data_IF_293088876445
#
_entry.id   IF_293088876445
#
_cell.length_a   1.000
_cell.length_b   1.000
_cell.length_c   1.000
_cell.angle_alpha   90.00
_cell.angle_beta   90.00
_cell.angle_gamma   90.00
#
_symmetry.space_group_name_H-M   'P 1'
#
loop_
_entity.id
_entity.type
_entity.pdbx_description
1 polymer ?
#
# COMPACT_ATOMS: atom_id res chain seq x y z
N UNK A 1 7.41 47.59 52.75
CA UNK A 1 7.79 47.34 51.10
C UNK A 1 6.75 46.47 50.62
N UNK A 2 5.89 46.60 49.37
CA UNK A 2 4.72 46.30 48.26
C UNK A 2 5.21 45.16 47.77
N UNK A 3 3.57 44.42 48.17
CA UNK A 3 3.95 42.92 47.27
C UNK A 3 3.39 43.23 46.01
N UNK A 4 4.11 42.13 45.62
CA UNK A 4 4.38 41.15 44.32
C UNK A 4 2.60 40.32 43.71
N UNK A 5 1.99 40.90 42.92
CA UNK A 5 0.53 39.93 42.41
C UNK A 5 1.61 39.66 41.49
N UNK A 6 0.46 38.01 41.00
CA UNK A 6 0.50 37.13 39.68
C UNK A 6 -0.13 37.98 38.65
N UNK A 7 0.50 37.49 36.92
CA UNK A 7 -0.19 38.16 35.96
C UNK A 7 -1.06 37.00 35.08
N UNK A 8 -2.22 36.97 34.98
CA UNK A 8 -2.74 36.65 34.66
C UNK A 8 -2.88 36.61 33.13
N UNK A 9 -2.82 35.17 32.44
CA UNK A 9 -2.90 35.39 31.21
C UNK A 9 -4.08 35.95 30.02
N UNK A 10 -3.78 36.59 29.20
CA UNK A 10 -4.71 37.21 27.63
C UNK A 10 -5.25 36.33 27.18
N UNK A 11 -6.71 36.49 27.03
CA UNK A 11 -7.53 35.90 26.93
C UNK A 11 -7.58 36.22 25.54
N UNK A 12 -7.59 35.73 24.00
CA UNK A 12 -7.57 36.13 22.90
C UNK A 12 -8.50 36.01 22.45
N UNK A 13 -9.47 36.79 22.35
CA UNK A 13 -10.72 36.89 21.28
C UNK A 13 -10.84 37.02 19.78
N UNK A 14 -10.71 36.09 19.16
CA UNK A 14 -10.96 35.90 17.72
C UNK A 14 -12.36 36.76 17.12
N UNK A 15 -12.39 38.32 17.38
CA UNK A 15 -13.10 38.84 16.67
C UNK A 15 -13.68 38.94 15.15
N UNK A 16 -14.60 37.82 14.36
CA UNK A 16 -14.70 37.80 13.28
C UNK A 16 -14.89 38.95 12.33
N UNK A 17 -14.22 40.04 12.25
CA UNK A 17 -15.08 41.14 11.33
C UNK A 17 -14.62 40.92 9.78
N UNK A 18 -15.63 40.08 9.30
CA UNK A 18 -15.67 40.36 8.20
C UNK A 18 -16.42 41.32 7.36
N UNK A 19 -15.29 41.94 6.76
CA UNK A 19 -15.90 42.94 6.36
C UNK A 19 -16.69 42.85 5.16
N UNK A 20 -17.74 44.00 4.74
CA UNK A 20 -18.37 43.30 3.55
C UNK A 20 -17.84 43.67 2.29
N UNK A 21 -16.50 43.80 2.20
CA UNK A 21 -15.65 44.11 0.98
C UNK A 21 -15.35 42.21 0.58
N UNK A 22 -15.55 41.50 1.41
CA UNK A 22 -14.84 40.28 1.40
C UNK A 22 -16.45 40.00 0.63
N UNK A 23 -17.82 39.90 1.18
CA UNK A 23 -19.20 39.44 0.28
C UNK A 23 -19.23 39.97 -1.02
N UNK A 24 -18.85 41.19 -1.43
CA UNK A 24 -18.85 41.48 -2.63
C UNK A 24 -17.83 40.61 -3.63
N UNK A 25 -16.42 40.30 -3.05
CA UNK A 25 -15.86 39.30 -4.00
C UNK A 25 -16.38 37.99 -4.18
N UNK A 26 -16.66 37.75 -2.80
CA UNK A 26 -17.37 36.23 -3.16
C UNK A 26 -18.46 36.19 -4.19
N UNK A 27 -19.49 36.66 -4.48
CA UNK A 27 -20.84 37.20 -4.98
C UNK A 27 -19.83 37.34 -6.93
N UNK A 28 -19.39 38.13 -6.53
CA UNK A 28 -18.27 38.52 -8.00
C UNK A 28 -17.98 37.49 -8.37
N UNK A 29 -17.07 37.12 -7.61
CA UNK A 29 -16.19 35.10 -8.25
C UNK A 29 -17.28 34.32 -8.65
N UNK A 30 -18.41 33.97 -7.71
CA UNK A 30 -19.47 33.09 -8.20
C UNK A 30 -19.89 33.50 -9.14
N UNK A 31 -20.40 34.57 -9.40
CA UNK A 31 -21.27 35.26 -10.82
C UNK A 31 -20.20 34.72 -12.12
N UNK A 32 -18.90 35.27 -12.14
CA UNK A 32 -18.06 34.52 -12.83
C UNK A 32 -17.73 33.54 -13.79
N UNK A 33 -18.08 32.39 -12.85
CA UNK A 33 -18.24 30.81 -13.21
C UNK A 33 -19.37 30.79 -14.37
N UNK A 34 -20.66 31.52 -14.47
CA UNK A 34 -21.61 31.43 -15.22
C UNK A 34 -21.70 31.60 -16.62
N UNK A 35 -20.67 32.12 -16.94
CA UNK A 35 -20.28 32.97 -18.34
C UNK A 35 -19.57 31.30 -19.37
N UNK A 36 -19.95 30.39 -19.27
CA UNK A 36 -19.42 28.78 -19.70
C UNK A 36 -19.69 28.59 -20.89
N UNK A 37 -20.78 29.36 -21.83
CA UNK A 37 -20.97 28.81 -23.38
C UNK A 37 -20.21 28.28 -23.93
N UNK A 38 -18.56 28.09 -23.85
CA UNK A 38 -17.45 27.64 -24.65
C UNK A 38 -18.02 26.00 -24.28
N UNK A 39 -18.33 25.75 -23.32
CA UNK A 39 -17.97 24.33 -22.97
C UNK A 39 -19.17 23.47 -23.44
N UNK A 40 -20.29 24.21 -23.65
CA UNK A 40 -21.64 23.43 -24.81
C UNK A 40 -21.26 22.64 -25.96
N UNK A 41 -19.87 23.95 -26.51
CA UNK A 41 -19.44 22.99 -27.88
C UNK A 41 -18.61 22.16 -28.00
N UNK A 42 -18.08 21.87 -26.64
CA UNK A 42 -16.81 21.13 -26.38
C UNK A 42 -18.10 19.63 -26.15
N UNK A 43 -18.82 19.50 -25.45
CA UNK A 43 -19.98 18.27 -25.33
C UNK A 43 -21.08 17.75 -26.39
N UNK A 44 -20.79 18.62 -27.44
CA UNK A 44 -21.19 18.68 -28.80
C UNK A 44 -20.50 17.58 -29.61
N UNK A 45 -19.48 18.14 -29.63
CA UNK A 45 -17.98 17.53 -30.95
C UNK A 45 -18.06 16.27 -30.11
N UNK A 46 -17.84 16.16 -28.41
CA UNK A 46 -17.63 14.68 -27.79
C UNK A 46 -18.54 13.42 -27.89
N UNK A 47 -19.95 13.73 -28.17
CA UNK A 47 -21.08 13.37 -28.12
C UNK A 47 -21.16 12.71 -29.79
N UNK A 48 -20.64 13.64 -30.75
CA UNK A 48 -20.56 13.35 -32.09
C UNK A 48 -19.34 12.22 -32.26
N UNK A 49 -17.97 12.67 -31.86
CA UNK A 49 -17.33 11.73 -32.00
C UNK A 49 -17.22 9.84 -31.20
N UNK A 50 -18.24 10.19 -30.21
CA UNK A 50 -18.26 8.53 -29.69
C UNK A 50 -19.58 8.11 -30.63
N UNK A 51 -20.90 8.96 -30.99
CA UNK A 51 -21.30 8.21 -32.27
C UNK A 51 -21.02 7.55 -33.14
N UNK A 52 -20.06 8.39 -33.78
CA UNK A 52 -19.16 7.85 -34.87
C UNK A 52 -18.52 5.98 -35.01
N UNK A 53 -17.66 6.22 -33.65
CA UNK A 53 -16.78 5.14 -33.11
C UNK A 53 -17.66 4.24 -32.95
N UNK A 54 -19.24 4.14 -32.41
CA UNK A 54 -19.98 3.45 -32.06
C UNK A 54 -20.42 2.51 -33.46
N UNK A 55 -21.33 3.49 -34.58
CA UNK A 55 -21.49 2.94 -35.65
C UNK A 55 -20.63 2.12 -36.45
N UNK A 56 -19.23 2.92 -36.47
CA UNK A 56 -18.13 1.95 -36.67
C UNK A 56 -17.84 0.86 -36.32
N UNK A 57 -17.65 0.23 -35.18
CA UNK A 57 -18.26 -0.75 -34.04
C UNK A 57 -19.20 -1.99 -34.66
N UNK A 58 -20.03 -1.29 -35.10
CA UNK A 58 -21.52 -2.09 -35.22
C UNK A 58 -21.47 -2.69 -36.37
N UNK A 59 -20.80 -1.48 -37.31
CA UNK A 59 -20.61 -2.07 -38.88
C UNK A 59 -19.72 -3.32 -39.19
N UNK A 60 -18.54 -2.89 -38.09
CA UNK A 60 -17.57 -4.76 -38.20
C UNK A 60 -18.09 -6.00 -37.87
N UNK A 61 -19.00 -5.55 -36.81
CA UNK A 61 -19.69 -6.62 -35.96
C UNK A 61 -20.26 -7.69 -36.89
N UNK A 62 -21.15 -7.18 -38.03
CA UNK A 62 -21.88 -7.39 -38.70
C UNK A 62 -21.22 -8.14 -40.32
N UNK A 63 -20.36 -7.77 -40.68
CA UNK A 63 -19.30 -8.53 -41.80
C UNK A 63 -18.74 -9.42 -41.00
N UNK A 64 -18.59 -9.87 -39.74
CA UNK A 64 -18.00 -11.14 -39.00
C UNK A 64 -18.61 -12.08 -38.71
N UNK A 65 -20.04 -12.10 -39.40
CA UNK A 65 -20.69 -13.44 -38.50
C UNK A 65 -21.02 -14.37 -39.77
N UNK A 66 -20.24 -15.67 -40.12
CA UNK A 66 -20.67 -16.80 -40.70
C UNK A 66 -21.38 -17.57 -40.36
N UNK A 67 -22.07 -17.60 -41.18
CA UNK A 67 -23.49 -18.61 -41.64
C UNK A 67 -22.45 -20.27 -41.17
N UNK A 68 -22.77 -20.70 -40.02
CA UNK A 68 -22.28 -21.93 -39.58
C UNK A 68 -23.76 -23.04 -39.65
N UNK A 69 -24.14 -23.76 -40.56
CA UNK A 69 -24.94 -24.19 -40.81
C UNK A 69 -24.91 -25.21 -39.91
N UNK A 70 -25.93 -26.10 -38.95
CA UNK A 70 -26.36 -27.14 -37.74
C UNK A 70 -26.18 -28.24 -38.68
N UNK A 71 -25.16 -29.39 -38.26
CA UNK A 71 -25.61 -30.45 -38.91
C UNK A 71 -25.78 -31.34 -37.63
N UNK A 72 -26.94 -32.06 -37.60
CA UNK A 72 -27.78 -32.45 -36.46
C UNK A 72 -26.98 -34.03 -36.64
N UNK A 73 -26.11 -34.86 -35.90
CA UNK A 73 -26.62 -36.40 -35.72
C UNK A 73 -26.39 -36.99 -34.73
N UNK A 74 -26.96 -38.30 -34.12
CA UNK A 74 -27.81 -38.27 -33.15
C UNK A 74 -26.78 -39.69 -32.25
N UNK A 75 -27.55 -39.35 -30.81
CA UNK A 75 -27.06 -40.62 -29.79
C UNK A 75 -27.15 -41.54 -30.07
N UNK A 76 -26.23 -43.18 -29.92
CA UNK A 76 -26.47 -43.82 -29.32
C UNK A 76 -25.05 -44.71 -28.57
N UNK A 77 -26.35 -45.04 -27.20
CA UNK A 77 -25.37 -45.83 -26.09
C UNK A 77 -24.67 -47.11 -26.68
N UNK A 78 -23.70 -47.22 -25.70
CA UNK A 78 -23.43 -48.19 -24.89
C UNK A 78 -21.65 -49.22 -24.98
N UNK A 79 -21.49 -49.04 -23.27
CA UNK A 79 -20.81 -50.03 -22.58
C UNK A 79 -19.25 -51.00 -22.89
N UNK A 80 -18.30 -51.11 -22.23
CA UNK A 80 -17.24 -51.31 -21.77
C UNK A 80 -16.57 -52.82 -21.66
N UNK A 81 -15.80 -53.19 -22.06
CA UNK A 81 -15.18 -54.62 -22.03
C UNK A 81 -13.37 -54.16 -22.14
N UNK A 82 -12.82 -54.41 -20.86
CA UNK A 82 -11.30 -54.78 -20.77
C UNK A 82 -10.23 -55.43 -21.17
N UNK A 83 -8.76 -54.94 -20.84
CA UNK A 83 -8.05 -55.76 -20.84
C UNK A 83 -6.87 -55.97 -22.35
N UNK A 84 -5.25 -55.26 -22.02
CA UNK A 84 -4.23 -55.75 -21.99
C UNK A 84 -3.32 -55.15 -22.13
N UNK A 85 -2.54 -54.62 -21.24
CA UNK A 85 -1.51 -55.06 -20.52
C UNK A 85 -0.07 -55.05 -21.62
N UNK A 86 0.96 -54.07 -20.51
CA UNK A 86 3.15 -54.22 -20.95
C UNK A 86 3.16 -53.84 -22.33
N UNK A 87 3.76 -52.52 -22.25
CA UNK A 87 5.30 -52.57 -22.23
C UNK A 87 6.34 -51.60 -21.53
N UNK A 88 6.75 -51.79 -20.43
CA UNK A 88 8.21 -51.43 -19.90
C UNK A 88 9.42 -51.35 -20.49
N UNK A 89 9.99 -49.50 -20.02
CA UNK A 89 11.06 -49.45 -20.89
C UNK A 89 11.98 -48.99 -19.62
N UNK A 90 12.37 -49.87 -19.11
CA UNK A 90 13.55 -49.45 -18.30
C UNK A 90 15.14 -49.28 -18.80
N UNK A 91 15.25 -48.00 -18.45
CA UNK A 91 16.87 -47.72 -18.14
C UNK A 91 17.26 -47.53 -17.15
N UNK A 92 18.18 -48.40 -16.88
CA UNK A 92 19.13 -48.50 -15.78
C UNK A 92 20.72 -48.60 -16.36
N UNK A 93 21.65 -47.64 -15.14
CA UNK A 93 22.74 -47.98 -14.43
C UNK A 93 23.39 -46.72 -14.75
N UNK A 94 24.38 -45.46 -13.52
CA UNK A 94 24.79 -46.69 -12.37
C UNK A 94 25.55 -45.84 -11.86
N UNK A 95 25.73 -45.76 -10.56
CA UNK A 95 26.87 -45.14 -9.52
C UNK A 95 27.26 -43.73 -9.44
N UNK A 96 27.63 -43.61 -8.58
CA UNK A 96 28.31 -43.78 -7.38
C UNK A 96 27.83 -42.94 -6.03
N UNK A 97 28.57 -43.87 -5.23
CA UNK A 97 28.01 -43.49 -3.42
C UNK A 97 28.74 -42.77 -2.72
N UNK A 98 28.69 -41.69 -1.65
CA UNK A 98 29.27 -41.93 -0.48
C UNK A 98 28.20 -41.38 0.51
N UNK A 99 28.34 -42.19 1.93
CA UNK A 99 27.80 -41.99 3.25
C UNK A 99 28.88 -41.37 3.73
N UNK A 100 28.20 -40.68 4.69
CA UNK A 100 28.60 -40.43 5.96
C UNK A 100 27.79 -40.40 6.97
N UNK A 101 28.57 -41.52 8.40
CA UNK A 101 27.49 -41.82 9.00
C UNK A 101 27.82 -41.07 10.44
N UNK A 102 26.92 -41.43 11.82
CA UNK A 102 26.99 -40.74 13.00
C UNK A 102 27.89 -41.29 13.92
N UNK A 103 28.12 -40.31 14.83
CA UNK A 103 28.00 -41.18 16.33
C UNK A 103 26.96 -40.79 17.19
N UNK A 104 26.38 -41.31 17.97
CA UNK A 104 25.41 -41.20 19.07
C UNK A 104 26.47 -40.97 20.20
N UNK A 105 25.73 -40.27 21.40
CA UNK A 105 26.45 -40.81 23.06
C UNK A 105 25.19 -39.56 23.39
N UNK A 106 24.31 -40.54 24.58
CA UNK A 106 24.68 -41.28 25.61
C UNK A 106 24.44 -40.84 27.08
N UNK A 107 23.17 -41.30 27.57
CA UNK A 107 22.51 -41.13 28.82
C UNK A 107 22.96 -39.81 29.96
N UNK A 108 22.68 -39.09 30.41
CA UNK A 108 23.29 -39.01 31.77
C UNK A 108 21.83 -38.91 32.97
N UNK A 109 21.53 -40.17 33.04
CA UNK A 109 19.82 -40.42 33.90
C UNK A 109 20.19 -39.99 35.54
N UNK A 110 19.77 -39.00 36.42
CA UNK A 110 20.15 -39.21 38.17
C UNK A 110 18.76 -37.95 38.61
N UNK A 111 18.16 -38.25 39.78
CA UNK A 111 16.65 -39.33 40.17
C UNK A 111 15.56 -38.49 40.41
N UNK A 112 14.48 -39.41 40.26
CA UNK A 112 13.38 -38.82 41.13
C UNK A 112 13.88 -38.44 43.04
N UNK A 113 12.96 -37.83 43.42
CA UNK A 113 12.43 -37.67 44.91
C UNK A 113 11.28 -37.41 44.47
N UNK A 114 10.23 -38.13 45.27
CA UNK A 114 9.16 -38.76 45.38
C UNK A 114 8.19 -37.82 46.87
N UNK A 115 7.25 -37.36 46.51
CA UNK A 115 5.99 -37.56 47.74
C UNK A 115 6.30 -36.12 48.38
N UNK A 116 5.20 -35.84 49.16
CA UNK A 116 3.80 -36.33 49.01
C UNK A 116 2.33 -35.26 48.51
N UNK A 117 1.04 -36.09 48.54
CA UNK A 117 -0.11 -35.22 48.11
C UNK A 117 -0.38 -33.98 49.05
N UNK A 118 -0.84 -33.16 48.37
CA UNK A 118 -2.15 -32.46 48.76
C UNK A 118 -2.60 -32.00 47.55
N UNK A 119 -3.90 -32.62 47.89
CA UNK A 119 -5.22 -31.92 46.92
C UNK A 119 -5.28 -31.08 46.88
N UNK A 120 -4.71 -30.31 45.45
CA UNK A 120 -5.28 -29.03 45.54
C UNK A 120 -6.40 -29.32 44.52
N UNK A 121 -7.82 -29.13 44.69
CA UNK A 121 -8.77 -29.06 43.81
C UNK A 121 -8.41 -27.63 43.07
N UNK A 122 -7.83 -28.04 41.77
CA UNK A 122 -7.86 -27.37 40.60
C UNK A 122 -9.22 -27.38 40.00
N UNK A 123 -10.08 -25.96 40.91
CA UNK A 123 -11.04 -25.36 39.97
C UNK A 123 -10.69 -25.22 38.51
N UNK A 124 -11.01 -25.96 37.68
CA UNK A 124 -11.32 -25.99 36.10
C UNK A 124 -11.10 -24.56 35.84
N UNK A 125 -10.17 -23.84 35.29
CA UNK A 125 -10.45 -22.53 35.19
C UNK A 125 -11.44 -22.55 33.29
N UNK A 126 -12.28 -22.00 33.17
CA UNK A 126 -12.98 -22.30 32.21
C UNK A 126 -11.98 -21.99 31.18
N UNK A 127 -11.45 -22.55 30.12
CA UNK A 127 -10.97 -22.27 28.84
C UNK A 127 -11.49 -22.00 28.25
N UNK A 128 -11.79 -20.19 27.77
CA UNK A 128 -12.60 -19.89 26.83
C UNK A 128 -12.35 -20.60 25.79
N UNK A 129 -12.72 -21.16 25.02
CA UNK A 129 -12.86 -21.67 23.47
C UNK A 129 -12.64 -20.47 23.35
N UNK A 130 -11.12 -20.34 22.14
CA UNK A 130 -11.40 -19.35 21.27
C UNK A 130 -11.98 -20.15 19.86
N UNK A 131 -12.75 -19.87 19.11
CA UNK A 131 -12.75 -20.16 18.12
C UNK A 131 -12.58 -19.46 16.71
N UNK A 132 -11.90 -19.43 15.92
CA UNK A 132 -11.42 -18.75 14.51
C UNK A 132 -12.40 -19.17 13.89
N UNK A 133 -13.05 -17.91 12.98
CA UNK A 133 -14.10 -17.86 12.22
C UNK A 133 -13.35 -17.73 10.78
N UNK A 134 -12.48 -16.91 10.94
CA UNK A 134 -12.02 -16.58 9.43
C UNK A 134 -10.37 -16.51 9.85
N UNK A 135 -9.09 -15.73 8.71
CA UNK A 135 -8.26 -15.20 9.06
C UNK A 135 -8.40 -14.21 9.90
N UNK A 136 -8.75 -13.54 10.01
CA UNK A 136 -9.14 -11.64 10.54
C UNK A 136 -10.23 -11.58 12.06
N UNK A 137 -10.87 -12.49 11.65
CA UNK A 137 -11.67 -12.63 12.97
C UNK A 137 -11.63 -14.11 14.06
N UNK A 138 -11.99 -13.55 15.03
CA UNK A 138 -11.97 -14.95 16.29
C UNK A 138 -12.94 -14.59 17.57
N UNK A 139 -13.70 -15.20 17.75
CA UNK A 139 -14.63 -15.39 18.34
C UNK A 139 -14.12 -15.92 19.80
N UNK A 140 -14.49 -15.16 21.28
CA UNK A 140 -13.54 -15.87 22.27
C UNK A 140 -15.44 -15.06 23.53
N UNK A 141 -15.80 -16.31 23.50
CA UNK A 141 -17.51 -16.61 24.37
C UNK A 141 -17.94 -15.46 23.67
N UNK A 142 -18.56 -14.51 23.95
CA UNK A 142 -19.56 -13.70 23.41
C UNK A 142 -19.10 -12.67 22.20
N UNK A 143 -17.92 -12.20 22.54
CA UNK A 143 -16.94 -11.30 22.05
C UNK A 143 -16.59 -11.84 20.65
N UNK A 144 -17.06 -10.87 19.40
CA UNK A 144 -15.83 -11.24 18.20
C UNK A 144 -14.81 -9.71 17.81
N UNK A 145 -13.82 -10.77 17.77
CA UNK A 145 -12.89 -9.56 17.97
C UNK A 145 -12.31 -10.03 16.32
N UNK A 146 -11.95 -8.35 15.65
CA UNK A 146 -11.55 -8.23 14.41
C UNK A 146 -10.11 -7.73 14.26
N UNK A 147 -9.60 -7.40 13.27
CA UNK A 147 -8.47 -6.72 12.71
C UNK A 147 -7.88 -6.64 11.39
N UNK A 148 -7.89 -5.61 10.93
CA UNK A 148 -7.78 -5.17 9.82
C UNK A 148 -6.04 -4.90 9.83
N UNK A 149 -5.13 -5.55 8.46
CA UNK A 149 -3.96 -5.60 8.62
C UNK A 149 -3.59 -4.82 7.53
N UNK A 150 -2.33 -3.82 7.12
CA UNK A 150 -1.86 -3.52 5.97
C UNK A 150 -2.05 -3.87 5.04
N UNK A 151 -1.89 -5.39 5.07
CA UNK A 151 -1.49 -6.43 3.85
C UNK A 151 -2.84 -7.16 3.39
N UNK A 152 -4.01 -6.14 4.10
CA UNK A 152 -5.21 -7.42 3.67
C UNK A 152 -5.75 -6.62 1.85
N UNK A 153 -5.89 -7.75 1.52
CA UNK A 153 -6.42 -7.27 -0.37
C UNK A 153 -7.85 -7.00 -0.09
N UNK A 154 -8.75 -6.68 -0.96
CA UNK A 154 -10.30 -6.41 -1.30
C UNK A 154 -11.05 -7.06 -0.82
N UNK A 155 -10.86 -8.73 -1.83
CA UNK A 155 -10.57 -9.94 -1.27
C UNK A 155 -11.36 -10.09 0.40
N UNK A 156 -9.91 -9.74 0.86
CA UNK A 156 -9.93 -10.11 2.28
C UNK A 156 -10.68 -9.39 3.11
N UNK A 157 -10.94 -7.92 3.05
CA UNK A 157 -11.63 -6.22 3.54
C UNK A 157 -13.21 -7.15 3.15
N UNK A 158 -13.73 -8.00 1.83
CA UNK A 158 -14.88 -8.53 1.57
C UNK A 158 -14.99 -9.61 2.39
N UNK A 159 -14.36 -10.52 2.94
CA UNK A 159 -14.49 -11.61 3.73
C UNK A 159 -14.68 -11.06 4.79
N UNK A 160 -14.03 -10.43 5.66
CA UNK A 160 -14.17 -9.67 6.91
C UNK A 160 -15.41 -8.82 7.19
N UNK A 161 -15.83 -8.25 6.22
CA UNK A 161 -17.06 -7.72 6.46
C UNK A 161 -18.14 -8.74 6.14
N UNK A 162 -18.35 -9.86 5.32
CA UNK A 162 -19.40 -10.49 5.29
C UNK A 162 -19.51 -11.34 6.64
N UNK A 163 -18.00 -11.85 7.11
CA UNK A 163 -17.80 -12.78 8.88
C UNK A 163 -18.64 -11.90 9.80
N UNK A 164 -18.83 -11.15 9.70
CA UNK A 164 -18.81 -10.15 10.89
C UNK A 164 -20.49 -9.62 10.83
N UNK A 165 -21.08 -9.28 9.74
CA UNK A 165 -22.55 -9.60 9.12
C UNK A 165 -22.98 -10.53 9.18
N UNK A 166 -22.22 -11.91 9.40
CA UNK A 166 -23.13 -12.82 9.75
C UNK A 166 -23.39 -13.21 11.03
N UNK A 167 -22.10 -13.08 11.74
CA UNK A 167 -21.72 -13.71 13.35
C UNK A 167 -22.37 -13.00 13.90
N UNK A 168 -22.76 -10.80 13.83
CA UNK A 168 -23.09 -9.98 14.57
C UNK A 168 -24.34 -9.14 13.68
N UNK A 169 -25.29 -8.38 14.30
CA UNK A 169 -26.05 -7.58 13.57
C UNK A 169 -25.41 -6.17 13.69
N UNK A 170 -24.24 -6.08 13.67
CA UNK A 170 -23.46 -4.85 13.49
C UNK A 170 -23.06 -4.78 11.74
N UNK A 171 -23.35 -3.49 10.95
CA UNK A 171 -23.01 -3.52 10.02
C UNK A 171 -21.54 -2.91 9.61
N UNK A 172 -20.85 -3.43 9.10
CA UNK A 172 -19.37 -2.77 8.91
C UNK A 172 -19.28 -1.98 7.41
N UNK A 173 -18.71 -1.30 7.64
CA UNK A 173 -19.09 -0.50 6.08
C UNK A 173 -17.53 0.15 6.20
N UNK A 174 -16.81 0.33 4.43
CA UNK A 174 -15.27 1.31 4.44
C UNK A 174 -16.28 2.59 4.17
N UNK A 175 -15.70 3.67 4.57
CA UNK A 175 -15.60 4.86 3.71
C UNK A 175 -15.04 5.26 2.87
N UNK A 176 -13.47 4.99 3.49
CA UNK A 176 -12.32 4.98 2.36
C UNK A 176 -11.31 4.02 2.31
N UNK A 177 -11.04 3.57 1.19
CA UNK A 177 -9.69 2.91 1.02
C UNK A 177 -8.63 3.22 0.03
N UNK A 178 -7.46 3.38 0.44
CA UNK A 178 -6.51 3.63 -0.32
C UNK A 178 -5.35 2.79 -0.36
N UNK A 179 -5.02 1.86 -1.49
CA UNK A 179 -3.98 1.06 -1.11
C UNK A 179 -2.48 1.90 -1.96
N UNK A 180 -1.29 1.62 -1.89
CA UNK A 180 -0.36 2.71 -1.94
C UNK A 180 -0.15 2.50 -3.87
N UNK A 181 0.68 3.04 -4.40
CA UNK A 181 0.92 3.01 -5.76
C UNK A 181 0.14 1.51 -6.74
N UNK A 182 1.52 0.52 -5.87
CA UNK A 182 1.90 -0.62 -6.53
C UNK A 182 0.91 -1.80 -5.94
N UNK A 183 -0.31 -1.56 -5.19
CA UNK A 183 -1.17 -2.43 -4.36
C UNK A 183 -0.86 -3.37 -3.54
N UNK A 184 0.58 -3.15 -2.81
CA UNK A 184 1.22 -3.93 -2.55
C UNK A 184 0.21 -4.14 -0.62
N UNK A 185 0.10 -2.83 -0.27
CA UNK A 185 -0.20 -2.52 1.20
C UNK A 185 -1.63 -1.51 1.09
N UNK A 186 -2.32 -1.43 2.13
CA UNK A 186 -3.63 -0.42 2.87
C UNK A 186 -2.28 0.87 3.06
N UNK A 187 -2.59 2.25 2.77
CA UNK A 187 -1.84 2.90 2.45
C UNK A 187 -3.08 4.08 3.74
N UNK A 188 -4.05 4.15 3.71
CA UNK A 188 -5.31 4.68 4.39
C UNK A 188 -6.15 3.91 4.41
N UNK A 189 -6.99 4.01 5.63
CA UNK A 189 -8.10 3.07 5.61
C UNK A 189 -9.49 4.04 6.76
N UNK A 190 -10.52 3.86 6.03
CA UNK A 190 -11.93 4.74 7.22
C UNK A 190 -13.14 3.88 7.69
N UNK A 191 -13.03 3.36 8.87
CA UNK A 191 -13.99 2.32 8.75
C UNK A 191 -15.18 2.90 9.87
N UNK A 192 -16.37 2.18 9.49
CA UNK A 192 -17.15 2.92 10.23
C UNK A 192 -17.94 1.05 10.82
N UNK A 193 -18.26 0.84 11.87
CA UNK A 193 -18.86 0.02 12.59
C UNK A 193 -20.72 0.26 13.00
N UNK A 194 -21.23 0.02 12.95
CA UNK A 194 -22.81 0.77 13.38
C UNK A 194 -23.57 -0.55 13.83
N UNK A 195 -24.68 -0.41 14.65
CA UNK A 195 -26.41 -1.10 14.69
C UNK A 195 -26.77 -0.25 14.35
N UNK A 196 -28.17 -1.21 13.56
CA UNK A 196 -29.02 -0.33 12.87
C UNK A 196 -29.50 0.78 14.05
N UNK A 197 -29.83 0.40 15.22
CA UNK A 197 -30.10 0.77 16.75
C UNK A 197 -29.36 0.83 17.95
N UNK A 198 -28.23 1.73 18.17
CA UNK A 198 -27.08 1.45 19.21
C UNK A 198 -26.10 2.32 19.16
N UNK A 199 -24.58 1.33 19.61
CA UNK A 199 -23.87 1.41 19.38
C UNK A 199 -23.02 1.74 17.89
N UNK A 200 -22.59 2.98 17.89
CA UNK A 200 -21.67 3.08 16.74
C UNK A 200 -20.10 3.77 16.66
N UNK A 201 -19.01 2.92 16.29
CA UNK A 201 -17.81 3.59 16.20
C UNK A 201 -17.14 3.68 14.51
N UNK A 202 -15.99 4.97 14.57
CA UNK A 202 -15.62 4.68 13.62
C UNK A 202 -13.88 5.27 14.19
N UNK A 203 -13.00 4.24 12.84
CA UNK A 203 -11.84 4.54 13.28
C UNK A 203 -11.15 4.58 11.64
N UNK A 204 -9.63 5.29 11.90
CA UNK A 204 -9.35 6.02 10.46
C UNK A 204 -7.90 5.66 10.81
N UNK A 205 -6.92 5.23 10.05
CA UNK A 205 -5.57 5.61 9.61
C UNK A 205 -5.15 5.39 8.72
N UNK A 206 -3.50 5.64 8.54
CA UNK A 206 -3.23 6.44 7.36
C UNK A 206 -3.33 7.90 7.19
N UNK A 207 -2.69 8.73 5.92
CA UNK A 207 -2.37 9.97 5.94
C UNK A 207 -1.86 9.99 4.13
N UNK A 208 -1.95 8.92 3.32
CA UNK A 208 -1.27 9.13 2.37
C UNK A 208 0.01 9.34 2.09
N UNK A 209 0.77 8.82 3.47
CA UNK A 209 2.29 9.33 3.63
C UNK A 209 3.05 8.00 2.96
N UNK A 210 2.47 7.30 1.93
CA UNK A 210 3.02 6.33 0.76
C UNK A 210 4.15 5.29 2.47
N UNK A 211 3.02 5.35 3.31
CA UNK A 211 3.25 4.51 4.53
C UNK A 211 2.32 3.30 4.65
N UNK A 212 2.27 1.93 5.11
CA UNK A 212 1.66 1.40 5.45
C UNK A 212 0.99 1.65 6.88
N UNK A 213 -0.54 1.28 6.61
CA UNK A 213 -1.12 1.77 8.04
C UNK A 213 -0.42 1.06 9.01
N UNK A 214 -1.40 1.15 10.39
CA UNK A 214 -1.36 0.86 11.79
C UNK A 214 -2.07 -0.53 11.83
N UNK A 215 -2.18 -1.69 12.17
CA UNK A 215 -3.37 -2.66 11.80
C UNK A 215 -4.25 -1.70 13.09
N UNK A 216 -5.64 -1.80 12.65
CA UNK A 216 -6.25 -1.60 13.31
C UNK A 216 -7.42 -2.63 13.93
N UNK A 217 -8.56 -2.81 15.04
CA UNK A 217 -9.30 -3.92 15.50
C UNK A 217 -9.97 -3.18 16.76
N UNK A 218 -10.91 -3.94 16.73
CA UNK A 218 -11.88 -3.77 17.62
C UNK A 218 -12.65 -5.21 18.12
N UNK A 219 -13.66 -4.89 19.04
CA UNK A 219 -14.60 -6.53 19.24
C UNK A 219 -15.94 -5.65 19.20
N UNK A 220 -16.76 -6.71 19.13
CA UNK A 220 -17.96 -6.63 18.93
C UNK A 220 -18.72 -7.30 20.03
N UNK A 221 -19.73 -7.32 21.12
CA UNK A 221 -20.36 -7.67 21.72
C UNK A 221 -21.88 -7.65 21.13
N UNK A 222 -22.57 -9.03 21.62
CA UNK A 222 -23.92 -9.48 21.14
C UNK A 222 -24.40 -8.44 21.95
N UNK A 223 -24.46 -8.01 22.98
CA UNK A 223 -25.02 -7.00 24.33
C UNK A 223 -24.96 -5.60 23.23
N UNK A 224 -24.44 -5.49 22.10
CA UNK A 224 -24.27 -4.50 21.74
C UNK A 224 -23.19 -3.25 21.81
N UNK A 225 -22.19 -3.91 23.19
CA UNK A 225 -21.28 -3.49 23.39
C UNK A 225 -19.88 -2.98 21.94
N UNK A 226 -19.15 -1.86 21.53
CA UNK A 226 -18.26 -2.11 20.49
C UNK A 226 -16.70 -1.49 21.39
N UNK A 227 -15.65 -2.12 21.03
CA UNK A 227 -14.73 -1.10 21.07
C UNK A 227 -13.88 -0.90 19.38
N UNK A 228 -13.31 -0.03 19.71
CA UNK A 228 -12.58 0.46 18.50
C UNK A 228 -11.36 0.89 18.40
N UNK A 229 -10.03 0.52 17.85
CA UNK A 229 -9.06 0.78 17.92
C UNK A 229 -8.01 -0.81 18.46
N UNK A 230 -6.71 -0.73 17.81
CA UNK A 230 -6.15 -1.73 18.44
C UNK A 230 -5.56 -2.11 19.76
N UNK A 231 -6.84 -2.34 20.17
CA UNK A 231 -6.30 -2.89 22.04
C UNK A 231 -6.23 -4.35 22.11
N UNK A 232 -4.08 -4.23 22.72
CA UNK A 232 -3.95 -5.85 23.02
C UNK A 232 -4.80 -6.56 24.17
N UNK A 233 -5.80 -5.96 24.50
CA UNK A 233 -6.66 -6.02 25.90
C UNK A 233 -7.99 -7.17 25.67
N UNK A 234 -7.53 -8.47 25.93
CA UNK A 234 -8.72 -9.42 25.39
C UNK A 234 -8.60 -9.74 24.20
N UNK A 235 -7.90 -9.39 22.81
CA UNK A 235 -7.86 -9.68 21.54
C UNK A 235 -6.95 -11.03 21.64
N UNK A 236 -7.56 -11.88 20.71
CA UNK A 236 -6.95 -13.65 20.57
C UNK A 236 -5.47 -13.51 20.47
N UNK A 237 -4.55 -14.58 20.91
CA UNK A 237 -3.54 -14.39 20.65
C UNK A 237 -3.11 -14.54 19.29
N UNK A 238 -3.77 -15.60 18.66
CA UNK A 238 -3.61 -15.70 16.98
C UNK A 238 -3.86 -14.39 16.04
N UNK A 239 -4.68 -13.77 17.02
CA UNK A 239 -5.20 -12.09 15.98
C UNK A 239 -3.47 -11.21 16.42
N UNK A 240 -3.35 -11.24 17.19
CA UNK A 240 -2.01 -10.56 17.70
C UNK A 240 -0.60 -10.96 16.89
N UNK A 241 -0.44 -12.42 16.85
CA UNK A 241 0.87 -12.58 15.99
C UNK A 241 0.40 -12.12 14.44
N UNK A 242 -1.10 -12.42 14.03
CA UNK A 242 -1.18 -11.97 12.91
C UNK A 242 -1.04 -10.62 12.38
N UNK A 243 -1.01 -9.57 13.04
CA UNK A 243 -0.79 -8.12 12.70
C UNK A 243 0.25 -8.42 13.05
N UNK A 244 1.58 -8.74 14.13
CA UNK A 244 2.74 -8.34 14.25
C UNK A 244 3.47 -8.81 12.91
N UNK A 245 2.80 -9.96 12.18
CA UNK A 245 3.65 -10.82 11.15
C UNK A 245 3.39 -10.04 9.52
N UNK A 246 2.10 -9.35 9.83
CA UNK A 246 1.97 -8.78 8.71
C UNK A 246 2.36 -7.11 8.72
N UNK A 247 2.34 -6.73 9.61
CA UNK A 247 2.98 -5.27 9.93
C UNK A 247 4.09 -5.64 9.51
N UNK A 248 4.72 -6.58 9.81
CA UNK A 248 6.32 -6.48 9.74
C UNK A 248 6.65 -6.89 8.32
N UNK A 249 5.99 -7.49 7.63
CA UNK A 249 6.42 -7.79 6.33
C UNK A 249 5.43 -6.64 5.29
N UNK A 250 4.57 -6.03 5.71
CA UNK A 250 4.41 -4.64 4.95
C UNK A 250 5.97 -3.89 4.77
N UNK A 251 6.15 -3.50 6.11
CA UNK A 251 7.57 -2.82 6.12
C UNK A 251 8.60 -3.39 5.42
N UNK A 252 8.96 -5.28 5.20
CA UNK A 252 9.74 -5.32 4.18
C UNK A 252 9.05 -5.11 2.83
N UNK A 253 8.07 -5.22 2.52
CA UNK A 253 7.89 -5.18 1.15
C UNK A 253 8.16 -3.49 0.62
N UNK A 254 8.26 -2.52 1.64
CA UNK A 254 7.95 -0.94 1.36
C UNK A 254 9.61 -0.99 1.99
N UNK A 255 10.80 -1.32 2.14
CA UNK A 255 12.19 -1.48 1.90
C UNK A 255 12.75 -2.37 0.66
N UNK A 256 12.11 -3.28 0.70
CA UNK A 256 12.55 -4.06 -0.87
C UNK A 256 12.01 -3.07 -2.23
N UNK A 257 10.88 -2.84 -2.14
CA UNK A 257 10.17 -1.64 -3.34
C UNK A 257 10.50 -0.11 -3.10
N UNK A 258 11.81 0.53 -2.06
CA UNK A 258 11.51 2.10 -1.88
C UNK A 258 11.96 2.55 -2.98
N UNK A 259 13.14 1.95 -3.89
CA UNK A 259 13.62 2.64 -4.86
C UNK A 259 11.62 2.92 -5.73
N UNK A 260 11.36 2.14 -6.24
CA UNK A 260 10.25 2.43 -6.94
C UNK A 260 9.20 3.44 -6.13
N UNK A 261 9.12 3.30 -5.18
CA UNK A 261 8.16 4.55 -4.63
C UNK A 261 8.84 5.54 -4.58
N UNK A 262 10.04 5.97 -4.45
CA UNK A 262 11.10 7.07 -4.78
C UNK A 262 11.11 7.41 -6.34
N UNK A 263 10.81 6.84 -7.27
CA UNK A 263 10.50 6.64 -8.70
C UNK A 263 9.45 7.56 -8.81
N UNK A 264 7.89 6.58 -8.05
CA UNK A 264 6.84 7.10 -8.66
C UNK A 264 6.37 8.66 -8.02
N UNK A 265 6.87 8.80 -6.72
CA UNK A 265 6.73 9.81 -5.87
C UNK A 265 7.56 11.38 -6.94
N UNK A 266 8.36 11.39 -7.78
CA UNK A 266 9.21 12.07 -8.50
C UNK A 266 8.61 11.98 -10.04
N UNK A 267 7.70 11.10 -10.47
CA UNK A 267 7.27 11.11 -11.32
C UNK A 267 6.23 12.10 -11.24
N UNK A 268 5.80 13.03 -10.13
CA UNK A 268 4.47 13.90 -10.30
C UNK A 268 4.52 14.63 -11.86
N UNK A 269 3.68 14.80 -12.85
CA UNK A 269 3.37 15.61 -14.09
C UNK A 269 2.32 16.83 -13.54
N UNK A 270 3.22 17.87 -13.15
CA UNK A 270 2.94 19.39 -12.62
C UNK A 270 3.20 20.08 -13.94
N UNK A 271 2.59 21.41 -14.35
CA UNK A 271 3.00 22.00 -15.04
C UNK A 271 4.20 22.71 -14.95
N UNK A 272 5.45 21.92 -15.14
CA UNK A 272 7.19 22.11 -15.25
C UNK A 272 7.70 21.05 -15.30
N UNK A 273 8.56 20.69 -16.30
CA UNK A 273 8.95 19.46 -16.79
C UNK A 273 9.62 18.93 -15.72
N UNK A 274 9.32 17.69 -14.87
CA UNK A 274 10.10 16.96 -14.54
C UNK A 274 10.37 15.93 -15.62
N UNK A 275 11.89 15.90 -16.29
CA UNK A 275 12.80 15.02 -17.22
C UNK A 275 13.28 14.13 -16.59
N UNK A 276 12.90 12.89 -16.38
CA UNK A 276 13.24 11.36 -16.28
C UNK A 276 14.46 11.16 -17.67
N UNK A 277 15.46 11.64 -17.31
CA UNK A 277 17.16 11.09 -18.09
C UNK A 277 17.29 9.74 -18.00
N UNK A 278 16.75 8.65 -18.76
CA UNK A 278 17.36 7.44 -18.21
C UNK A 278 18.80 7.62 -18.30
N UNK A 279 19.93 6.26 -17.42
CA UNK A 279 21.05 7.23 -17.17
C UNK A 279 22.08 6.49 -17.85
N UNK A 280 21.25 5.54 -18.81
CA UNK A 280 21.95 5.12 -19.74
C UNK A 280 22.23 6.33 -20.49
N UNK A 281 22.06 7.60 -20.86
CA UNK A 281 22.32 8.40 -21.76
C UNK A 281 23.44 9.13 -21.03
N UNK A 282 23.30 8.89 -19.68
CA UNK A 282 24.70 9.81 -19.01
C UNK A 282 26.55 8.96 -19.40
N UNK A 283 25.85 7.38 -19.22
CA UNK A 283 26.94 6.33 -19.42
C UNK A 283 27.16 6.57 -21.25
N UNK A 284 26.37 6.58 -21.98
CA UNK A 284 26.88 6.69 -23.51
C UNK A 284 27.59 8.15 -23.87
N UNK A 285 27.22 9.00 -23.19
CA UNK A 285 28.04 10.29 -23.73
C UNK A 285 29.01 10.50 -22.30
N UNK A 286 30.34 10.65 -22.08
CA UNK A 286 31.04 10.99 -20.80
C UNK A 286 31.54 11.90 -21.62
N UNK A 287 31.66 12.55 -20.33
CA UNK A 287 32.29 14.69 -20.45
C UNK A 287 31.65 15.67 -21.50
N UNK A 288 30.39 14.39 -22.48
CA UNK A 288 28.98 15.29 -22.60
C UNK A 288 28.52 16.88 -21.80
N UNK A 289 28.38 17.59 -21.48
CA UNK A 289 27.95 18.68 -20.59
C UNK A 289 26.39 18.94 -20.93
N UNK A 290 25.41 18.67 -20.13
CA UNK A 290 23.66 18.93 -20.46
C UNK A 290 23.88 19.83 -18.90
N UNK A 291 23.74 20.98 -18.73
CA UNK A 291 23.50 21.84 -17.72
C UNK A 291 21.72 21.44 -17.78
N UNK A 292 21.40 21.12 -18.07
CA UNK A 292 19.86 20.83 -18.04
C UNK A 292 19.28 19.68 -17.01
N UNK A 293 20.88 18.91 -16.68
CA UNK A 293 20.35 17.62 -16.28
C UNK A 293 20.99 17.65 -14.58
N UNK A 294 21.74 19.12 -14.48
CA UNK A 294 22.56 19.36 -13.36
C UNK A 294 23.35 18.59 -12.84
N UNK A 295 23.54 17.24 -13.95
CA UNK A 295 24.49 16.06 -13.27
C UNK A 295 25.42 15.44 -14.58
N UNK A 296 26.58 15.18 -14.62
CA UNK A 296 26.68 14.20 -15.57
C UNK A 296 28.56 13.68 -15.31
N UNK A 297 28.58 12.84 -16.41
CA UNK A 297 29.40 11.85 -16.03
C UNK A 297 30.62 12.60 -16.51
N UNK A 298 31.73 12.59 -16.02
CA UNK A 298 33.18 13.45 -16.77
C UNK A 298 33.77 12.03 -17.61
N UNK A 299 34.93 12.41 -18.36
CA UNK A 299 35.77 11.63 -18.97
C UNK A 299 36.79 10.59 -18.45
N UNK A 300 36.82 10.27 -17.15
CA UNK A 300 37.25 10.04 -15.98
C UNK A 300 36.27 8.50 -15.86
N UNK A 301 35.09 8.93 -16.30
CA UNK A 301 33.98 8.48 -15.80
C UNK A 301 33.73 8.68 -14.24
N UNK A 302 33.85 9.82 -13.29
CA UNK A 302 33.30 9.56 -12.14
C UNK A 302 32.49 11.29 -12.37
N UNK A 303 31.36 11.20 -11.32
CA UNK A 303 30.00 11.81 -11.11
C UNK A 303 29.97 13.06 -10.80
N UNK A 304 30.02 13.94 -11.38
CA UNK A 304 30.09 15.99 -11.31
C UNK A 304 28.61 16.61 -11.28
N UNK A 305 28.49 17.04 -10.47
CA UNK A 305 27.10 17.94 -10.48
C UNK A 305 27.66 19.65 -11.11
N UNK A 306 26.16 20.00 -11.51
CA UNK A 306 26.30 21.50 -11.72
C UNK A 306 25.75 22.24 -10.49
N UNK A 307 26.35 23.29 -10.21
CA UNK A 307 26.50 24.09 -8.86
C UNK A 307 25.74 23.28 -7.45
N UNK A 308 27.09 22.51 -6.98
CA UNK A 308 27.17 21.67 -5.63
C UNK A 308 26.26 22.29 -4.99
N UNK A 309 26.17 23.63 -5.13
CA UNK A 309 25.39 24.99 -3.47
C UNK A 309 24.28 24.87 -3.70
N UNK A 310 23.35 24.39 -4.72
CA UNK A 310 21.78 24.29 -5.36
C UNK A 310 21.44 22.93 -5.39
N UNK A 311 22.19 21.83 -4.78
CA UNK A 311 21.29 20.63 -5.42
C UNK A 311 21.64 19.78 -3.97
N UNK A 312 20.65 19.02 -3.56
CA UNK A 312 20.56 18.06 -2.84
C UNK A 312 20.74 17.06 -3.94
N UNK A 313 21.41 16.09 -3.39
CA UNK A 313 21.87 14.57 -3.47
C UNK A 313 21.23 13.47 -3.05
N UNK A 314 20.13 12.86 -3.18
CA UNK A 314 19.62 11.47 -2.71
C UNK A 314 20.53 10.36 -3.63
N UNK A 315 21.34 9.53 -2.77
CA UNK A 315 22.49 8.22 -3.36
C UNK A 315 21.87 7.12 -2.74
N UNK A 316 20.92 6.59 -3.67
CA UNK A 316 19.98 5.52 -3.04
C UNK A 316 19.48 5.56 -2.21
N UNK A 317 18.74 6.61 -2.11
CA UNK A 317 17.81 7.27 -1.16
C UNK A 317 18.44 7.77 -0.08
N UNK A 318 20.11 8.22 0.38
CA UNK A 318 20.39 8.79 1.33
C UNK A 318 21.05 9.99 0.80
N UNK A 319 20.54 10.94 1.64
CA UNK A 319 20.68 12.29 1.07
C UNK A 319 22.57 12.11 1.41
N UNK A 320 23.38 12.86 0.71
CA UNK A 320 24.48 12.66 1.04
C UNK A 320 25.27 14.20 0.52
N UNK A 321 26.40 14.46 0.76
CA UNK A 321 27.02 15.80 0.92
C UNK A 321 27.58 16.07 -0.40
N UNK A 322 26.89 16.81 -1.61
CA UNK A 322 27.30 17.13 -2.79
C UNK A 322 28.57 17.31 -2.95
N UNK A 323 29.78 17.52 -1.97
CA UNK A 323 31.44 17.43 -2.48
C UNK A 323 32.24 15.69 -2.23
N UNK A 324 31.25 15.04 -1.58
CA UNK A 324 31.42 13.60 -1.54
C UNK A 324 31.06 12.74 -2.72
N UNK A 325 30.24 12.98 -3.81
CA UNK A 325 29.81 12.80 -4.95
C UNK A 325 30.78 12.39 -5.72
N UNK A 326 32.11 13.16 -5.81
CA UNK A 326 32.50 12.79 -7.36
C UNK A 326 33.62 11.58 -7.08
N UNK A 327 33.47 11.07 -5.26
CA UNK A 327 34.38 9.99 -5.08
C UNK A 327 33.49 8.29 -4.89
N UNK A 328 32.40 9.03 -5.71
CA UNK A 328 31.47 7.27 -5.93
C UNK A 328 32.25 6.89 -7.07
N UNK A 329 32.02 5.60 -7.25
CA UNK A 329 32.06 5.00 -8.30
C UNK A 329 30.56 4.87 -8.64
N UNK A 330 30.23 4.90 -10.39
CA UNK A 330 29.21 5.49 -10.87
C UNK A 330 28.26 4.19 -10.89
N UNK A 331 29.35 2.95 -11.14
CA UNK A 331 28.77 1.69 -10.70
C UNK A 331 28.19 1.40 -9.96
N UNK A 332 28.27 1.87 -8.51
CA UNK A 332 27.52 1.68 -7.37
C UNK A 332 26.24 2.24 -7.15
N UNK A 333 26.71 3.63 -8.12
CA UNK A 333 24.83 4.82 -8.00
C UNK A 333 23.84 3.79 -8.66
N UNK A 334 22.71 3.62 -8.03
CA UNK A 334 21.01 2.79 -8.24
C UNK A 334 20.45 4.31 -9.06
N UNK A 335 20.62 5.38 -7.95
CA UNK A 335 19.34 6.64 -8.37
C UNK A 335 20.29 7.68 -7.76
N UNK A 336 20.17 8.62 -9.02
CA UNK A 336 20.77 10.17 -8.68
C UNK A 336 19.33 10.85 -8.57
N UNK A 337 18.77 11.72 -7.34
CA UNK A 337 18.01 12.66 -7.57
C UNK A 337 18.96 13.85 -7.17
N UNK A 338 18.59 14.83 -8.37
CA UNK A 338 18.84 16.50 -8.79
C UNK A 338 17.83 17.20 -8.17
N UNK A 339 17.87 17.51 -6.91
CA UNK A 339 16.82 18.60 -6.69
C UNK A 339 17.48 20.07 -6.89
N UNK A 340 17.05 20.81 -7.89
CA UNK A 340 17.90 22.06 -7.98
C UNK A 340 16.02 22.72 -7.38
N UNK A 341 16.91 23.88 -6.42
CA UNK A 341 15.92 24.47 -5.99
C UNK A 341 16.17 26.04 -6.19
N UNK A 342 15.53 26.87 -6.79
CA UNK A 342 15.00 28.27 -6.39
C UNK A 342 13.31 27.95 -6.58
N UNK A 343 12.74 28.32 -5.17
CA UNK A 343 11.11 28.22 -4.44
C UNK A 343 11.56 29.49 -4.11
N UNK A 344 11.11 30.79 -3.22
CA UNK A 344 9.96 31.26 -3.99
C UNK A 344 8.67 31.91 -3.70
N UNK A 345 8.47 32.68 -2.82
CA UNK A 345 7.31 32.71 -2.14
C UNK A 345 7.15 34.22 -3.30
N UNK A 346 7.00 33.91 -4.99
CA UNK A 346 7.58 34.35 -5.59
C UNK A 346 6.76 34.73 -6.66
N UNK A 347 7.04 35.82 -7.62
CA UNK A 347 7.77 36.13 -8.08
C UNK A 347 9.11 35.73 -9.07
N UNK A 348 9.02 36.54 -10.23
CA UNK A 348 9.73 36.55 -11.31
C UNK A 348 11.04 35.34 -11.20
N UNK A 349 11.45 34.28 -11.70
CA UNK A 349 12.47 33.83 -11.49
C UNK A 349 12.81 31.79 -11.11
N UNK A 350 12.06 31.48 -10.52
CA UNK A 350 11.71 29.99 -10.09
C UNK A 350 12.18 29.25 -10.67
N UNK A 351 13.19 27.96 -10.59
CA UNK A 351 13.33 26.87 -10.83
C UNK A 351 13.22 26.12 -9.37
N UNK A 352 12.29 24.59 -10.10
CA UNK A 352 12.35 23.23 -9.42
C UNK A 352 13.13 22.50 -10.65
N UNK A 353 13.70 21.40 -10.68
CA UNK A 353 14.34 20.46 -11.44
C UNK A 353 14.23 19.18 -10.92
N UNK A 354 13.57 18.50 -11.23
CA UNK A 354 13.97 17.03 -10.36
C UNK A 354 14.70 16.46 -11.66
N UNK A 355 15.54 15.87 -11.56
CA UNK A 355 16.28 15.03 -12.44
C UNK A 355 16.84 13.94 -11.65
N UNK A 356 15.59 12.63 -12.22
CA UNK A 356 16.33 11.39 -11.75
C UNK A 356 17.08 10.59 -12.45
N UNK A 357 18.15 10.19 -12.11
CA UNK A 357 18.78 9.14 -12.95
C UNK A 357 18.76 8.07 -12.92
N UNK A 358 19.02 6.52 -13.76
CA UNK A 358 19.42 5.23 -12.90
C UNK A 358 20.10 4.78 -13.47
N UNK A 359 21.14 5.03 -12.81
CA UNK A 359 22.82 4.20 -13.61
C UNK A 359 23.14 3.02 -13.35
N UNK A 360 22.35 2.21 -13.26
CA UNK A 360 22.50 0.63 -12.61
C UNK A 360 21.16 0.10 -13.63
N UNK A 361 20.02 0.44 -13.73
CA UNK A 361 18.60 -0.55 -15.01
C UNK A 361 19.57 -0.58 -16.74
#
# INVERSE_FOLDING_TARGET
MKALFPREPAQFRFVNQFGPRFLKNRIQMMNRATRSRRSWLVYVVLFAVTGLVTAVAAVEKQQKAPLTWIKKKPEASSKPVAVHSVMIRQRHLVADLEAVQKPVEELVAKPVVSLPDSAQILEEVPTVKIEKQSRYVAQKGKLVYWVITPKMSFADLTELKQTIEKLTSFTFDYNRITFDPFQVYIDAIAVKVHKEKGSAGSVYEGDESDQPIKSIGGYLAESGSLGMGLSSFGMPESLQQLVKEDEKAALGLVAENWMAYLIHKNQKTGAGSSSTVKGSWLRENPGRRNENLGVFINASGQVQLYHTERVTVLINGKEMNASEVPRLDPKQLHTVIVKDVSDESAGPGRKKRYVQIFLNQ
#
